data_IF_003483469012
#
_entry.id   IF_003483469012
#
_cell.length_a   1.000
_cell.length_b   1.000
_cell.length_c   1.000
_cell.angle_alpha   90.00
_cell.angle_beta   90.00
_cell.angle_gamma   90.00
#
_symmetry.space_group_name_H-M   'P 1'
#
loop_
_entity.id
_entity.type
_entity.pdbx_description
1 polymer ?
#
# COMPACT_ATOMS: atom_id res chain seq x y z
N UNK A 1 -0.23 -10.12 -10.28
CA UNK A 1 -0.19 -10.90 -9.42
C UNK A 1 0.53 -12.48 -9.71
N UNK A 2 0.70 -12.81 -10.68
CA UNK A 2 2.33 -13.92 -11.03
C UNK A 2 2.90 -13.69 -10.12
N UNK A 3 3.89 -12.73 -9.33
CA UNK A 3 4.96 -12.61 -8.62
C UNK A 3 4.13 -12.67 -7.57
N UNK A 4 3.34 -12.58 -6.92
CA UNK A 4 2.96 -12.74 -5.28
C UNK A 4 2.32 -14.14 -4.71
N UNK A 5 1.93 -15.32 -6.19
CA UNK A 5 1.58 -16.33 -5.92
C UNK A 5 3.18 -17.06 -5.20
N UNK A 6 3.76 -16.78 -4.70
CA UNK A 6 5.09 -16.91 -3.73
C UNK A 6 4.37 -16.95 -2.34
N UNK A 7 3.73 -16.16 -2.02
CA UNK A 7 3.06 -15.58 -0.50
C UNK A 7 3.18 -17.12 0.58
N UNK A 8 3.22 -17.39 1.67
CA UNK A 8 2.47 -18.37 2.09
C UNK A 8 1.58 -18.73 2.70
N UNK A 9 0.72 -19.33 3.41
CA UNK A 9 -0.82 -19.14 3.85
C UNK A 9 -1.07 -18.08 4.83
N UNK A 10 -0.35 -18.44 5.59
CA UNK A 10 -0.36 -17.10 6.65
C UNK A 10 -0.64 -15.86 6.06
N UNK A 11 0.14 -15.45 5.16
CA UNK A 11 0.49 -14.28 4.32
C UNK A 11 -0.73 -13.84 3.43
N UNK A 12 -1.42 -14.66 2.85
CA UNK A 12 -2.75 -14.75 1.77
C UNK A 12 -4.06 -15.26 2.59
N UNK A 13 -4.33 -15.99 3.55
CA UNK A 13 -5.65 -16.19 3.96
C UNK A 13 -5.73 -14.90 4.82
N UNK A 14 -7.44 -14.71 4.26
CA UNK A 14 -8.42 -13.83 4.73
C UNK A 14 -8.49 -14.85 6.52
N UNK A 15 -8.86 -14.25 7.56
CA UNK A 15 -9.48 -14.86 8.34
C UNK A 15 -10.91 -14.89 9.05
N UNK A 16 -11.40 -15.29 7.54
CA UNK A 16 -12.73 -15.64 7.56
C UNK A 16 -12.83 -17.02 7.30
N UNK A 17 -14.11 -17.81 7.19
CA UNK A 17 -14.30 -19.35 7.80
C UNK A 17 -13.55 -19.64 6.02
N UNK A 18 -12.85 -20.80 6.80
CA UNK A 18 -11.97 -21.32 5.36
C UNK A 18 -12.81 -21.82 4.26
N UNK A 19 -14.12 -22.68 4.44
CA UNK A 19 -14.93 -22.57 3.15
C UNK A 19 -15.22 -21.81 2.00
N UNK A 20 -14.82 -20.33 2.88
CA UNK A 20 -14.98 -19.27 1.73
C UNK A 20 -13.53 -19.28 0.76
N UNK A 21 -12.67 -19.70 1.12
CA UNK A 21 -11.35 -19.71 0.61
C UNK A 21 -11.49 -21.29 -0.45
N UNK A 22 -11.73 -22.47 0.14
CA UNK A 22 -11.95 -23.27 -0.58
C UNK A 22 -12.91 -23.53 -1.52
N UNK A 23 -14.48 -22.33 -1.72
CA UNK A 23 -15.27 -22.24 -2.73
C UNK A 23 -14.54 -21.10 -3.30
N UNK A 24 -14.66 -20.51 -2.71
CA UNK A 24 -14.63 -18.89 -3.85
C UNK A 24 -13.07 -18.35 -4.19
N UNK A 25 -12.11 -19.18 -3.70
CA UNK A 25 -10.70 -19.07 -3.77
C UNK A 25 -10.48 -17.36 -2.99
N UNK A 26 -11.31 -16.69 -1.82
CA UNK A 26 -11.32 -15.60 -1.35
C UNK A 26 -9.78 -15.51 -0.91
N UNK A 27 -9.08 -15.00 -1.33
CA UNK A 27 -7.75 -14.86 -0.93
C UNK A 27 -6.83 -13.47 -0.95
N UNK A 28 -5.47 -13.08 -0.87
CA UNK A 28 -4.89 -12.05 -1.11
C UNK A 28 -4.58 -12.45 -2.15
N UNK A 29 -4.49 -11.73 -3.33
CA UNK A 29 -3.64 -11.70 -4.58
C UNK A 29 -2.24 -11.18 -4.72
N UNK A 30 -2.53 -9.83 -4.34
CA UNK A 30 -1.78 -8.75 -4.38
C UNK A 30 -1.77 -8.42 -6.26
N UNK A 31 -1.30 -6.88 -6.23
CA UNK A 31 -1.28 -6.32 -7.21
C UNK A 31 0.34 -5.55 -7.89
N UNK A 32 0.69 -5.19 -9.14
CA UNK A 32 1.61 -4.47 -9.17
C UNK A 32 2.89 -5.46 -9.38
N UNK A 33 2.31 -6.65 -9.36
CA UNK A 33 3.61 -7.81 -9.38
C UNK A 33 4.65 -7.54 -10.34
N UNK A 34 3.90 -7.09 -11.62
CA UNK A 34 5.94 -7.03 -12.24
C UNK A 34 6.74 -5.80 -11.83
N UNK A 35 5.58 -4.57 -11.82
CA UNK A 35 6.25 -3.72 -11.25
C UNK A 35 7.70 -4.32 -10.24
N UNK A 36 6.99 -4.43 -8.86
CA UNK A 36 7.32 -5.31 -8.02
C UNK A 36 8.67 -6.03 -7.91
N UNK A 37 8.65 -7.07 -9.18
CA UNK A 37 9.77 -8.08 -9.28
C UNK A 37 11.16 -7.21 -10.12
N UNK A 38 10.39 -6.46 -11.16
CA UNK A 38 11.49 -5.57 -11.58
C UNK A 38 12.12 -4.74 -10.93
N UNK A 39 11.82 -3.79 -10.38
CA UNK A 39 12.45 -2.79 -9.08
C UNK A 39 13.13 -3.60 -8.40
N UNK A 40 12.85 -4.51 -7.74
CA UNK A 40 13.80 -5.43 -6.79
C UNK A 40 15.01 -5.93 -7.31
N UNK A 41 14.71 -6.59 -8.30
CA UNK A 41 15.97 -6.97 -9.20
C UNK A 41 16.98 -5.55 -9.59
N UNK A 42 16.90 -4.54 -10.35
CA UNK A 42 17.38 -2.94 -10.72
C UNK A 42 17.94 -2.51 -9.40
N UNK A 43 16.95 -2.65 -8.34
CA UNK A 43 17.73 -2.35 -7.15
C UNK A 43 18.88 -2.87 -6.36
N UNK A 44 19.11 -4.52 -6.43
CA UNK A 44 19.81 -5.21 -6.16
C UNK A 44 20.63 -4.73 -7.41
N UNK A 45 20.69 -5.06 -8.61
CA UNK A 45 21.67 -4.79 -9.55
C UNK A 45 22.71 -3.48 -9.37
N UNK A 46 21.94 -1.89 -9.09
CA UNK A 46 22.38 -0.83 -8.70
C UNK A 46 23.40 -0.86 -7.36
N UNK A 47 22.91 -1.82 -6.73
CA UNK A 47 24.06 -1.76 -5.18
C UNK A 47 24.73 -3.00 -5.16
N UNK A 48 24.87 -3.90 -6.06
CA UNK A 48 25.82 -4.83 -6.23
C UNK A 48 25.49 -6.29 -5.08
N UNK A 49 24.47 -6.15 -5.24
CA UNK A 49 23.41 -7.15 -4.04
C UNK A 49 22.85 -8.32 -4.82
N UNK A 50 23.43 -9.63 -4.28
CA UNK A 50 22.72 -10.37 -4.73
C UNK A 50 21.04 -10.89 -3.89
N UNK A 51 19.88 -10.58 -4.83
CA UNK A 51 18.53 -10.60 -4.73
C UNK A 51 18.18 -11.63 -3.97
N UNK A 52 19.50 -13.16 -3.89
CA UNK A 52 18.26 -13.86 -3.23
C UNK A 52 18.95 -14.16 -1.58
N UNK A 53 19.70 -13.15 -1.38
CA UNK A 53 20.35 -13.07 -0.10
C UNK A 53 19.61 -11.61 0.70
N UNK A 54 18.86 -10.76 0.11
CA UNK A 54 18.54 -9.56 0.17
C UNK A 54 17.09 -9.96 0.61
N UNK A 55 16.65 -8.98 1.91
CA UNK A 55 15.23 -8.66 2.50
C UNK A 55 14.93 -7.11 1.71
N UNK A 56 13.85 -7.18 0.90
CA UNK A 56 13.99 -6.15 -0.06
C UNK A 56 12.57 -5.59 -0.12
N UNK A 57 12.05 -4.03 1.02
CA UNK A 57 10.80 -3.48 0.33
C UNK A 57 10.57 -2.47 -0.76
N UNK A 58 9.37 -3.13 -1.58
CA UNK A 58 9.28 -2.02 -2.75
C UNK A 58 7.88 -0.99 -2.96
N UNK A 59 8.11 -0.36 -2.74
CA UNK A 59 6.90 0.88 -2.38
C UNK A 59 6.87 1.14 -4.20
N UNK A 60 5.73 1.10 -4.86
CA UNK A 60 5.07 1.36 -6.09
C UNK A 60 4.19 2.33 -5.76
N UNK A 61 4.32 3.60 -5.65
CA UNK A 61 3.38 4.89 -5.10
C UNK A 61 3.13 5.68 -6.26
N UNK A 62 1.76 5.73 -6.54
CA UNK A 62 0.73 5.60 -8.15
C UNK A 62 -0.24 6.49 -7.33
N UNK A 63 -1.44 6.89 -7.86
CA UNK A 63 -2.93 6.78 -7.61
C UNK A 63 -3.08 5.79 -7.57
N UNK A 64 -2.99 4.62 -7.70
CA UNK A 64 -2.92 3.39 -7.13
C UNK A 64 -1.53 2.53 -6.79
N UNK A 65 -1.39 2.50 -5.25
CA UNK A 65 -0.33 2.19 -4.39
C UNK A 65 -0.53 1.06 -3.76
N UNK A 66 1.15 0.38 -3.59
CA UNK A 66 0.90 -1.00 -3.21
C UNK A 66 2.54 -1.07 -2.27
N UNK A 67 2.94 -2.11 -1.50
CA UNK A 67 3.93 -2.20 -1.01
C UNK A 67 3.89 -3.86 -1.07
N UNK A 68 5.31 -4.09 -1.00
CA UNK A 68 5.50 -6.03 -1.06
C UNK A 68 6.83 -5.86 -0.60
N UNK A 69 6.83 -7.00 0.58
CA UNK A 69 7.97 -8.02 1.22
C UNK A 69 8.61 -8.64 0.39
N UNK A 70 9.73 -8.64 0.23
CA UNK A 70 10.45 -9.78 -1.00
C UNK A 70 11.43 -10.11 -0.02
N UNK A 71 11.96 -11.49 0.04
CA UNK A 71 12.74 -12.05 0.96
C UNK A 71 13.37 -13.39 -0.10
N UNK A 72 14.24 -13.79 -0.21
CA UNK A 72 15.07 -14.60 -1.30
C UNK A 72 14.81 -14.89 -2.60
N UNK A 73 14.41 -13.55 -3.62
CA UNK A 73 14.19 -13.47 -4.59
C UNK A 73 12.49 -13.35 -4.99
N UNK A 74 11.57 -14.09 -3.89
CA UNK A 74 10.43 -14.32 -3.73
C UNK A 74 9.55 -13.33 -2.73
N UNK A 75 8.18 -12.98 -3.55
CA UNK A 75 7.12 -12.18 -3.01
C UNK A 75 6.64 -13.14 -1.10
N UNK A 76 6.78 -12.42 -0.63
CA UNK A 76 6.50 -13.10 0.86
C UNK A 76 5.31 -12.52 1.36
N UNK A 77 5.10 -11.38 1.11
CA UNK A 77 3.21 -10.22 1.35
C UNK A 77 3.57 -9.11 0.29
N UNK A 78 2.45 -8.79 0.55
CA UNK A 78 1.71 -7.40 -0.37
C UNK A 78 0.91 -7.01 0.32
N UNK A 79 0.62 -5.55 -0.09
CA UNK A 79 -0.76 -5.16 0.79
C UNK A 79 -1.77 -4.44 0.21
N UNK A 80 -2.14 -5.21 -1.73
CA UNK A 80 -3.28 -5.30 -2.34
C UNK A 80 -3.43 -6.62 -1.81
N UNK A 81 -4.81 -7.05 -2.01
CA UNK A 81 -5.96 -7.60 -1.54
C UNK A 81 -6.69 -8.54 -2.49
N UNK A 82 -7.59 -9.42 -2.14
CA UNK A 82 -8.25 -9.58 -3.48
C UNK A 82 -8.59 -8.55 -4.54
N UNK A 83 -8.69 -7.72 -4.20
CA UNK A 83 -8.94 -6.52 -4.88
C UNK A 83 -7.87 -5.24 -4.70
N UNK A 84 -7.57 -4.70 -5.60
CA UNK A 84 -6.53 -3.29 -5.74
C UNK A 84 -6.98 -2.00 -4.67
N UNK A 85 -8.07 -2.54 -3.92
CA UNK A 85 -8.47 -1.37 -2.75
C UNK A 85 -7.78 -1.31 -1.09
N UNK A 86 -7.36 -2.93 -1.09
CA UNK A 86 -6.76 -3.71 0.17
C UNK A 86 -5.16 -2.42 0.42
N UNK A 87 -4.88 -2.31 1.69
CA UNK A 87 -3.42 -1.75 2.02
C UNK A 87 -3.33 -0.29 2.24
N UNK A 88 -2.66 0.45 1.37
CA UNK A 88 -2.37 2.14 1.39
C UNK A 88 -3.32 2.49 1.21
N UNK A 89 -3.39 3.65 1.51
CA UNK A 89 -4.51 4.92 1.17
C UNK A 89 -3.71 5.39 0.05
N UNK A 90 -4.85 5.60 -0.91
CA UNK A 90 -4.16 5.71 -2.44
C UNK A 90 -4.82 6.99 -2.55
N UNK A 91 -4.95 7.35 -4.21
CA UNK A 91 -5.40 8.86 -4.54
C UNK A 91 -7.36 8.78 -4.31
N UNK A 92 -7.96 7.41 -4.66
CA UNK A 92 -9.09 7.76 -4.26
C UNK A 92 -9.39 6.83 -3.73
N UNK A 93 -9.02 5.58 -2.96
CA UNK A 93 -9.14 4.75 -2.34
C UNK A 93 -9.16 4.71 -0.76
N UNK A 94 -9.93 3.80 -0.44
CA UNK A 94 -9.46 3.65 0.97
C UNK A 94 -8.20 3.41 1.54
N UNK A 95 -7.82 2.09 1.06
CA UNK A 95 -6.69 1.26 1.19
C UNK A 95 -7.94 0.58 2.95
N UNK A 96 -6.68 0.57 4.01
CA UNK A 96 -7.47 -0.59 5.18
C UNK A 96 -8.01 0.19 5.76
N UNK A 97 -9.35 -0.23 6.45
CA UNK A 97 -10.68 0.47 6.66
C UNK A 97 -11.35 -0.78 7.57
N UNK A 98 -11.96 -0.37 8.97
CA UNK A 98 -12.47 -1.70 9.26
C UNK A 98 -13.84 -1.81 8.63
N UNK A 99 -14.06 -3.35 8.73
CA UNK A 99 -15.00 -3.94 7.91
C UNK A 99 -16.24 -3.46 8.65
N UNK A 100 -16.57 -3.38 9.60
CA UNK A 100 -17.71 -2.73 10.69
C UNK A 100 -18.39 -1.22 10.26
N UNK A 101 -17.38 -0.66 10.21
CA UNK A 101 -17.81 0.69 9.64
C UNK A 101 -18.08 0.65 8.17
N UNK A 102 -17.98 0.13 7.07
CA UNK A 102 -18.45 -0.10 6.15
C UNK A 102 -19.68 -0.46 5.75
N UNK A 103 -20.41 -1.40 7.15
CA UNK A 103 -21.46 -1.89 7.14
C UNK A 103 -22.27 -0.83 7.63
N UNK A 104 -21.90 -0.33 8.88
CA UNK A 104 -22.34 0.67 9.39
C UNK A 104 -22.34 1.63 8.62
N UNK A 105 -21.59 2.82 7.48
CA UNK A 105 -21.77 3.77 6.71
C UNK A 105 -23.10 3.14 5.63
N UNK A 106 -23.22 2.12 4.94
CA UNK A 106 -24.01 1.63 4.31
C UNK A 106 -25.36 1.74 4.94
N UNK A 107 -25.44 1.37 6.03
CA UNK A 107 -26.90 1.21 6.78
C UNK A 107 -26.99 2.66 7.39
N UNK A 108 -26.26 3.33 7.29
CA UNK A 108 -26.83 5.39 8.03
C UNK A 108 -27.22 5.77 6.41
N UNK A 109 -26.71 5.54 5.72
CA UNK A 109 -26.54 6.53 4.56
C UNK A 109 -27.30 5.58 3.18
N UNK A 110 -27.67 4.44 3.41
CA UNK A 110 -29.01 3.49 3.01
C UNK A 110 -27.95 3.25 1.48
N UNK A 111 -27.02 2.72 1.20
CA UNK A 111 -26.44 2.67 0.58
C UNK A 111 -26.15 1.38 0.01
N UNK A 112 -26.91 1.32 -1.72
CA UNK A 112 -26.31 -0.48 -2.35
C UNK A 112 -24.82 -0.78 -2.36
N UNK A 113 -24.69 -1.77 -2.81
CA UNK A 113 -23.51 -2.48 -2.60
C UNK A 113 -22.44 -1.19 -3.83
N UNK A 114 -23.00 -1.26 -5.06
CA UNK A 114 -22.73 -0.35 -6.24
C UNK A 114 -22.22 1.24 -5.26
N UNK A 115 -23.26 1.43 -4.36
CA UNK A 115 -22.79 2.97 -4.17
C UNK A 115 -21.39 2.67 -3.05
N UNK A 116 -21.68 1.82 -2.27
CA UNK A 116 -20.49 1.50 -1.47
C UNK A 116 -19.07 1.45 -2.19
N UNK A 117 -19.38 0.33 -2.87
CA UNK A 117 -17.92 0.22 -4.29
C UNK A 117 -17.73 1.41 -5.08
N UNK A 118 -18.17 2.64 -5.38
CA UNK A 118 -18.03 3.66 -5.77
C UNK A 118 -17.50 4.66 -4.35
N UNK A 119 -18.67 4.63 -3.41
CA UNK A 119 -17.26 5.32 -2.44
C UNK A 119 -16.17 5.06 -2.12
N UNK A 120 -15.93 3.02 -1.59
CA UNK A 120 -14.17 2.86 -1.60
C UNK A 120 -13.16 3.03 -2.68
N UNK A 121 -13.97 2.99 -3.65
CA UNK A 121 -12.77 3.02 -4.68
C UNK A 121 -12.74 4.24 -5.49
N UNK A 122 -13.66 5.28 -5.36
CA UNK A 122 -13.59 6.69 -6.13
C UNK A 122 -13.72 8.23 -5.42
N UNK A 123 -13.97 7.56 -4.21
CA UNK A 123 -14.45 8.83 -3.58
C UNK A 123 -13.68 9.24 -2.07
N UNK A 124 -12.89 7.85 -1.64
CA UNK A 124 -12.49 8.02 -0.57
C UNK A 124 -10.90 8.48 -1.13
N UNK A 125 -9.87 7.64 0.01
CA UNK A 125 -8.29 8.05 -0.47
C UNK A 125 -8.03 9.23 -0.16
N UNK A 126 -6.94 9.92 -0.39
CA UNK A 126 -6.11 11.49 -0.10
C UNK A 126 -7.27 12.58 -0.71
N UNK A 127 -8.25 12.18 -1.70
CA UNK A 127 -9.30 12.83 -2.46
C UNK A 127 -10.32 13.07 -1.44
N UNK A 128 -10.99 11.61 -0.58
CA UNK A 128 -11.83 12.03 0.24
C UNK A 128 -11.20 12.64 1.03
N UNK A 129 -10.06 12.63 1.86
CA UNK A 129 -9.74 13.13 3.22
C UNK A 129 -9.59 15.05 2.68
N UNK A 130 -8.78 14.87 1.83
CA UNK A 130 -8.80 16.33 1.72
C UNK A 130 -10.23 17.27 0.62
N UNK A 131 -10.41 16.57 0.45
CA UNK A 131 -11.64 17.09 -0.78
C UNK A 131 -11.46 18.13 -1.81
N UNK A 132 -10.17 17.93 -2.28
CA UNK A 132 -8.79 18.86 -3.05
C UNK A 132 -9.30 18.16 -4.38
N UNK A 133 -7.87 16.75 -4.50
CA UNK A 133 -7.53 16.56 -5.27
C UNK A 133 -7.05 15.27 -5.47
N UNK A 134 -7.26 13.75 -5.99
CA UNK A 134 -6.30 12.59 -5.68
C UNK A 134 -4.57 12.82 -6.01
N UNK A 135 -4.30 14.00 -6.68
CA UNK A 135 -3.19 14.46 -7.16
C UNK A 135 -1.86 14.99 -5.83
N UNK A 136 -1.06 14.30 -5.46
CA UNK A 136 -0.25 14.32 -3.82
C UNK A 136 0.06 16.08 -4.61
N UNK A 137 0.69 16.44 -5.67
CA UNK A 137 1.47 17.79 -6.46
C UNK A 137 0.58 18.75 -5.63
N UNK A 138 -1.07 18.30 -6.41
CA UNK A 138 -2.09 19.45 -5.96
C UNK A 138 -2.47 19.90 -4.29
N UNK A 139 -2.27 18.34 -3.22
CA UNK A 139 -2.77 18.20 -2.20
C UNK A 139 -0.88 19.15 -1.49
N UNK A 140 0.28 18.95 -1.98
CA UNK A 140 1.33 19.66 -1.21
C UNK A 140 1.11 21.19 -1.88
N UNK A 141 0.88 21.84 -3.12
CA UNK A 141 0.35 22.91 -2.97
C UNK A 141 -0.45 23.66 -2.04
N UNK A 142 -1.52 22.50 -1.76
CA UNK A 142 -2.60 23.52 -0.80
C UNK A 142 -2.12 23.17 0.55
N UNK A 143 -1.34 22.55 0.82
CA UNK A 143 -0.83 22.57 2.13
C UNK A 143 0.25 23.48 2.33
N UNK A 144 1.15 24.14 1.68
CA UNK A 144 1.93 24.73 1.88
C UNK A 144 1.21 26.31 1.71
N UNK A 145 0.08 25.93 1.30
CA UNK A 145 -1.34 27.56 1.76
C UNK A 145 -1.36 27.29 2.88
N UNK A 146 -1.55 26.65 3.48
CA UNK A 146 -2.36 26.51 4.87
C UNK A 146 -3.35 25.21 5.06
N UNK A 147 -3.65 25.09 4.02
CA UNK A 147 -5.18 24.01 3.89
C UNK A 147 -4.70 22.78 4.95
N UNK A 148 -5.32 23.15 6.32
CA UNK A 148 -5.12 21.78 6.54
C UNK A 148 -5.17 20.21 6.51
N UNK A 149 -6.66 19.94 5.64
CA UNK A 149 -7.03 18.54 5.18
C UNK A 149 -5.99 18.35 3.81
N UNK A 150 -5.61 19.23 3.17
CA UNK A 150 -4.46 18.99 2.20
C UNK A 150 -3.27 18.09 3.35
N UNK A 151 -2.85 18.94 3.76
CA UNK A 151 -1.72 18.78 5.31
C UNK A 151 -2.34 16.65 5.94
N UNK A 152 -3.22 17.16 6.46
CA UNK A 152 -4.12 15.84 7.08
C UNK A 152 -3.68 14.67 5.77
N UNK A 153 -4.52 15.25 4.83
CA UNK A 153 -4.08 13.77 3.95
C UNK A 153 -2.79 12.97 3.65
N UNK A 154 -1.56 14.32 3.68
CA UNK A 154 -0.61 13.73 2.95
C UNK A 154 0.23 13.22 4.54
N UNK A 155 -0.62 13.85 5.64
CA UNK A 155 0.26 13.17 7.09
C UNK A 155 -0.39 11.53 6.92
N UNK A 156 -1.58 11.10 6.77
CA UNK A 156 -1.88 9.85 6.81
C UNK A 156 -1.18 8.73 5.78
N UNK A 157 -1.15 9.04 4.43
CA UNK A 157 -0.46 8.58 2.83
C UNK A 157 0.60 8.38 3.86
N UNK A 158 1.81 9.38 4.60
CA UNK A 158 2.75 9.12 4.87
C UNK A 158 3.14 7.86 6.09
N UNK A 159 2.02 8.31 6.99
CA UNK A 159 2.02 7.06 8.24
C UNK A 159 1.53 5.79 7.75
N UNK A 160 0.62 5.69 6.73
CA UNK A 160 0.30 4.37 6.41
C UNK A 160 1.55 3.60 5.64
N UNK A 161 2.07 3.96 4.75
CA UNK A 161 3.42 3.80 3.69
C UNK A 161 4.66 3.42 5.14
N UNK A 162 4.71 4.27 6.14
CA UNK A 162 5.39 3.98 7.29
C UNK A 162 4.63 2.61 8.05
N UNK A 163 3.67 2.56 8.05
CA UNK A 163 3.21 1.08 9.05
C UNK A 163 3.70 -0.05 8.53
N UNK A 164 3.23 0.17 7.27
CA UNK A 164 3.71 -1.02 6.02
C UNK A 164 5.06 -1.58 5.89
N UNK A 165 5.63 -0.55 5.77
CA UNK A 165 7.52 -0.50 6.08
C UNK A 165 7.59 -1.68 7.06
N UNK A 166 7.17 -0.94 8.43
CA UNK A 166 7.32 -1.55 9.80
C UNK A 166 6.83 -2.99 9.70
N UNK A 167 5.43 -3.42 9.28
CA UNK A 167 5.10 -4.77 9.65
C UNK A 167 6.01 -5.51 8.30
N UNK A 168 6.65 -5.27 6.95
CA UNK A 168 6.70 -6.41 6.31
C UNK A 168 8.40 -6.15 6.97
N UNK A 169 8.97 -5.48 7.23
CA UNK A 169 10.42 -5.71 7.95
C UNK A 169 10.52 -6.48 9.46
N UNK A 170 9.02 -6.36 10.07
CA UNK A 170 9.08 -7.25 11.08
C UNK A 170 8.38 -8.78 10.86
N UNK A 171 7.73 -8.66 9.32
CA UNK A 171 7.29 -10.10 8.89
C UNK A 171 8.57 -10.68 8.41
N UNK A 172 9.63 -10.09 7.51
CA UNK A 172 10.84 -10.42 7.30
C UNK A 172 11.94 -11.08 8.26
N UNK A 173 12.11 -10.49 9.39
CA UNK A 173 12.77 -10.16 10.61
C UNK A 173 14.04 -9.55 9.97
N UNK A 174 13.69 -8.15 9.50
CA UNK A 174 14.55 -7.19 8.67
C UNK A 174 14.11 -6.96 7.77
N UNK A 175 15.36 -5.47 7.24
CA UNK A 175 15.00 -4.96 5.80
C UNK A 175 16.75 -4.40 5.26
N UNK A 176 16.96 -4.99 3.96
CA UNK A 176 17.98 -4.32 3.56
C UNK A 176 18.43 -3.57 2.79
N UNK A 177 17.47 -3.54 1.93
CA UNK A 177 16.87 -2.64 1.13
C UNK A 177 15.63 -2.39 0.68
N UNK A 178 14.76 -0.51 1.34
CA UNK A 178 13.59 -0.36 0.54
C UNK A 178 13.65 0.44 -0.74
N UNK A 179 12.92 0.62 -1.35
CA UNK A 179 12.49 0.87 -3.10
C UNK A 179 11.30 1.58 -3.70
N UNK A 180 11.64 3.00 -3.37
CA UNK A 180 10.16 3.64 -4.28
C UNK A 180 10.31 3.48 -5.70
N UNK A 181 9.58 3.23 -6.14
CA UNK A 181 8.66 3.58 -7.81
C UNK A 181 7.67 4.35 -8.08
N UNK A 182 7.44 4.20 -8.87
CA UNK A 182 5.91 5.30 -9.41
C UNK A 182 5.89 6.70 -9.54
N UNK A 183 5.22 6.97 -10.12
CA UNK A 183 5.30 8.67 -9.96
C UNK A 183 5.27 9.32 -8.99
N UNK A 184 4.78 9.13 -7.66
CA UNK A 184 4.84 9.53 -6.57
C UNK A 184 6.22 8.97 -5.70
N UNK A 185 6.76 7.58 -5.44
CA UNK A 185 7.51 7.42 -4.99
C UNK A 185 9.31 8.23 -5.96
N UNK A 186 9.40 8.10 -6.96
CA UNK A 186 10.18 8.66 -7.83
C UNK A 186 10.44 10.36 -7.52
N UNK A 187 9.42 10.64 -7.94
CA UNK A 187 9.44 12.26 -8.21
C UNK A 187 9.28 13.04 -6.46
N UNK A 188 8.59 12.15 -5.92
CA UNK A 188 8.38 12.79 -4.18
C UNK A 188 9.17 13.13 -3.57
N UNK A 189 10.46 13.47 -3.50
CA UNK A 189 11.33 13.50 -2.53
C UNK A 189 11.15 13.86 -1.08
N UNK A 190 10.24 14.67 -0.54
CA UNK A 190 9.55 15.33 0.68
C UNK A 190 8.52 14.12 0.99
N UNK A 191 7.62 13.29 0.52
CA UNK A 191 7.43 11.97 0.72
C UNK A 191 8.29 10.73 1.08
N UNK A 192 9.26 10.56 0.36
CA UNK A 192 10.27 9.76 0.94
C UNK A 192 11.12 9.99 1.65
N UNK A 193 11.37 11.24 2.62
CA UNK A 193 11.59 11.47 3.52
C UNK A 193 10.77 11.40 4.90
N UNK A 194 9.38 12.23 4.25
CA UNK A 194 8.29 12.26 5.09
C UNK A 194 8.12 10.45 5.74
N UNK A 195 8.36 9.65 4.75
CA UNK A 195 8.12 8.51 5.04
C UNK A 195 9.09 7.32 5.84
N UNK A 196 10.04 7.96 5.50
CA UNK A 196 11.93 7.20 6.15
C UNK A 196 12.03 8.06 7.46
N UNK A 197 11.99 9.23 7.97
CA UNK A 197 11.64 9.74 8.98
C UNK A 197 11.34 9.06 9.70
N UNK A 198 11.95 8.27 11.19
CA UNK A 198 11.80 7.21 12.14
C UNK A 198 11.83 6.27 12.25
N UNK A 199 12.78 6.00 11.11
CA UNK A 199 13.11 4.34 10.84
C UNK A 199 15.05 4.58 11.59
N UNK A 200 15.68 5.19 11.59
CA UNK A 200 16.82 5.31 12.61
C UNK A 200 16.74 4.07 13.09
N UNK A 201 16.36 3.65 13.95
CA UNK A 201 16.33 2.19 14.71
C UNK A 201 16.58 1.49 14.05
N UNK A 202 16.35 1.60 12.89
CA UNK A 202 16.49 0.00 11.65
C UNK A 202 17.98 -0.02 11.42
N UNK A 203 18.97 0.83 11.75
CA UNK A 203 20.31 0.85 11.14
C UNK A 203 20.78 2.22 10.49
#
# INVERSE_FOLDING_TARGET
TAFHQTMPKEAFLYALPYRLYDKYKIRRYGFHGTSHKYIAHRACEYLGKNMQDSKIITCHLCNGSSIAAIQNGKSVDTSMGLTPNEGLIMGTRTGDVDAGALLYIADREDLSNDQMNKLINKESGVYGISGISPDMRELEQAADKGNERAQLALDMFHYRVRKYIGAYTAAMGGVDIIVFAGGIGENGDMTREAICSGFEYLG
#
